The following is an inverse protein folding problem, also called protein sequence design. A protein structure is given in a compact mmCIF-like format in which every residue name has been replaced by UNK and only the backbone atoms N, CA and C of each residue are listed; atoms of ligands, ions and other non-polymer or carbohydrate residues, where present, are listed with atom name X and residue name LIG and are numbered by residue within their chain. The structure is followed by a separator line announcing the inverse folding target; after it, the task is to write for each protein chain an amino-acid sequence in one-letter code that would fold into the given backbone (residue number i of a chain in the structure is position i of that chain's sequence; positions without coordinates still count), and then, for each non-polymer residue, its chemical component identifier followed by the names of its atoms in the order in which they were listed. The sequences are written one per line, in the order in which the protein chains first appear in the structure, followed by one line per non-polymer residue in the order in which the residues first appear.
data_IF_921159431712
#
_entry.id   IF_921159431712
#
_cell.length_a   1.000
_cell.length_b   1.000
_cell.length_c   1.000
_cell.angle_alpha   90.00
_cell.angle_beta   90.00
_cell.angle_gamma   90.00
#
_symmetry.space_group_name_H-M   'P 1'
#
loop_
_entity.id
_entity.type
_entity.pdbx_description
1 polymer ?
#
# COMPACT_ATOMS: atom_id res chain seq x y z
N UNK A 1 29.99 16.35 23.94
CA UNK A 1 29.55 14.79 23.12
C UNK A 1 27.93 15.17 22.39
N UNK A 2 28.06 15.51 21.76
CA UNK A 2 27.11 15.42 20.28
C UNK A 2 26.51 13.81 20.05
N UNK A 3 25.00 13.67 20.88
CA UNK A 3 24.53 12.24 20.16
C UNK A 3 24.24 12.46 18.74
N UNK A 4 25.33 12.09 18.06
CA UNK A 4 25.01 11.42 16.61
C UNK A 4 23.54 10.81 16.58
N UNK A 5 22.86 11.19 16.13
CA UNK A 5 21.61 10.17 15.37
C UNK A 5 21.82 9.69 14.50
N UNK A 6 21.97 8.05 14.82
CA UNK A 6 22.58 6.50 14.49
C UNK A 6 20.87 6.97 12.78
N UNK A 7 21.24 8.01 11.72
CA UNK A 7 20.58 7.31 10.73
C UNK A 7 21.14 6.47 10.24
N UNK A 8 20.11 5.55 10.71
CA UNK A 8 19.76 3.83 10.55
C UNK A 8 20.11 3.76 9.12
N UNK A 9 21.48 3.49 8.66
CA UNK A 9 21.91 3.44 6.75
C UNK A 9 22.01 1.74 7.33
N UNK A 10 21.37 1.10 8.36
CA UNK A 10 21.67 -0.36 8.11
C UNK A 10 21.02 -1.15 6.64
N UNK A 11 21.02 -2.43 6.60
CA UNK A 11 19.92 -2.79 5.82
C UNK A 11 18.54 -3.02 5.95
N UNK A 12 17.60 -2.64 5.91
CA UNK A 12 16.30 -3.07 6.04
C UNK A 12 15.45 -3.60 5.52
N UNK A 13 14.35 -3.68 5.78
CA UNK A 13 13.40 -4.45 5.07
C UNK A 13 12.53 -3.24 4.19
N UNK A 14 12.01 -4.20 2.86
CA UNK A 14 11.44 -3.29 1.75
C UNK A 14 10.12 -3.53 1.78
N UNK A 15 9.16 -2.58 1.87
CA UNK A 15 7.79 -2.43 1.61
C UNK A 15 7.70 -1.98 0.12
N UNK A 16 6.64 -2.80 -0.46
CA UNK A 16 6.00 -2.47 -1.63
C UNK A 16 4.76 -1.88 -1.83
N UNK A 17 4.33 -0.82 -2.31
CA UNK A 17 2.84 -0.17 -2.64
C UNK A 17 2.66 -0.12 -3.99
N UNK A 18 1.95 -0.08 -4.19
CA UNK A 18 0.51 0.49 -5.44
C UNK A 18 0.32 1.79 -5.38
N UNK A 19 0.81 2.48 -6.20
CA UNK A 19 0.36 4.11 -5.87
C UNK A 19 -1.05 4.58 -6.54
N UNK A 20 -1.61 5.59 -6.26
CA UNK A 20 -2.98 5.60 -6.60
C UNK A 20 -2.59 7.23 -7.24
N UNK A 21 -3.44 7.94 -8.04
CA UNK A 21 -3.39 9.35 -8.93
C UNK A 21 -4.08 10.33 -7.71
N UNK A 22 -3.61 11.39 -8.07
CA UNK A 22 -3.28 12.42 -6.52
C UNK A 22 -5.03 12.68 -6.17
N UNK A 23 -6.08 12.69 -6.85
CA UNK A 23 -6.94 12.58 -6.76
C UNK A 23 -7.67 11.68 -5.69
N UNK A 24 -7.69 10.39 -5.77
CA UNK A 24 -8.00 9.37 -5.15
C UNK A 24 -7.17 9.47 -3.56
N UNK A 25 -5.46 9.79 -3.97
CA UNK A 25 -4.64 10.23 -3.15
C UNK A 25 -5.30 11.03 -1.70
N UNK A 26 -6.00 12.09 -2.33
CA UNK A 26 -6.21 13.00 -1.31
C UNK A 26 -7.63 12.68 -0.36
N UNK A 27 -8.77 11.95 -1.10
CA UNK A 27 -9.77 10.95 -0.58
C UNK A 27 -9.26 10.23 0.00
N UNK A 28 -8.47 9.35 -0.04
CA UNK A 28 -7.55 8.43 1.37
C UNK A 28 -7.22 9.27 2.38
N UNK A 29 -6.27 9.94 2.31
CA UNK A 29 -5.96 10.71 3.24
C UNK A 29 -6.84 11.63 3.90
N UNK A 30 -7.77 11.83 3.14
CA UNK A 30 -8.46 13.19 3.69
C UNK A 30 -9.69 11.87 5.01
N UNK A 31 -9.96 10.65 4.28
CA UNK A 31 -10.51 9.85 5.40
C UNK A 31 -9.66 9.05 6.53
N UNK A 32 -8.46 9.11 5.97
CA UNK A 32 -7.54 8.77 7.45
C UNK A 32 -7.24 9.95 8.24
N UNK A 33 -7.07 11.11 7.85
CA UNK A 33 -7.65 12.14 8.52
C UNK A 33 -8.42 12.63 9.66
N UNK A 34 -9.62 12.25 9.20
CA UNK A 34 -11.06 12.08 9.85
C UNK A 34 -10.94 11.05 10.77
N UNK A 35 -10.55 9.92 10.65
CA UNK A 35 -11.25 8.71 11.02
C UNK A 35 -10.16 7.86 11.93
N UNK A 36 -8.49 8.03 11.34
CA UNK A 36 -7.27 7.26 12.19
C UNK A 36 -7.09 8.13 13.63
N UNK A 37 -6.99 7.30 14.29
CA UNK A 37 -6.32 8.08 15.84
C UNK A 37 -5.08 8.84 15.43
N UNK A 38 -5.19 10.14 15.75
CA UNK A 38 -3.68 11.19 15.03
C UNK A 38 -2.89 11.30 15.41
N UNK A 39 -2.70 10.23 17.03
CA UNK A 39 -1.28 10.00 17.37
C UNK A 39 -0.32 8.80 16.63
N UNK A 40 -1.16 8.15 15.82
CA UNK A 40 -1.10 7.27 14.95
C UNK A 40 -1.15 7.34 13.45
N UNK A 41 -1.67 8.58 12.75
CA UNK A 41 -1.57 8.38 11.26
C UNK A 41 -0.63 9.46 11.05
N UNK A 42 0.37 8.39 11.10
CA UNK A 42 2.19 8.82 10.74
C UNK A 42 2.01 8.89 9.19
N UNK A 43 1.10 8.25 8.36
CA UNK A 43 1.72 7.87 6.96
C UNK A 43 0.23 8.14 5.90
N UNK A 44 1.14 8.46 4.74
CA UNK A 44 -0.56 8.53 3.98
C UNK A 44 -0.83 7.83 3.68
N UNK A 45 -2.06 7.23 2.99
CA UNK A 45 -2.57 6.70 2.61
C UNK A 45 -1.69 5.57 1.71
N UNK A 46 -1.65 4.22 1.23
CA UNK A 46 -0.91 3.13 0.96
C UNK A 46 -2.09 1.83 0.50
N UNK A 47 -1.29 1.61 -0.71
CA UNK A 47 -2.13 0.24 -1.01
C UNK A 47 -0.46 -0.50 -0.85
N UNK A 48 -0.58 -1.58 0.37
CA UNK A 48 0.86 -2.04 0.56
C UNK A 48 0.47 -3.54 -0.06
N UNK A 49 1.40 -3.92 -1.18
CA UNK A 49 1.72 -5.06 -2.01
C UNK A 49 2.32 -6.28 -0.91
N UNK A 50 3.50 -5.45 -0.93
CA UNK A 50 4.60 -6.19 0.16
C UNK A 50 4.85 -5.61 1.54
N UNK A 51 4.80 -6.37 2.33
CA UNK A 51 5.20 -6.03 3.39
C UNK A 51 6.81 -5.97 4.19
N UNK A 52 7.42 -6.67 3.95
CA UNK A 52 8.56 -7.56 4.23
C UNK A 52 9.56 -8.01 3.44
N UNK A 53 10.00 -7.21 2.31
CA UNK A 53 10.94 -7.98 1.28
C UNK A 53 12.45 -7.75 1.81
N UNK A 54 13.33 -8.91 2.11
CA UNK A 54 14.66 -9.23 2.17
C UNK A 54 15.51 -8.10 1.64
N UNK A 55 16.66 -6.75 2.22
CA UNK A 55 17.15 -6.12 1.06
C UNK A 55 17.33 -6.37 0.11
N UNK A 56 18.37 -7.87 0.53
CA UNK A 56 19.23 -8.07 -0.68
C UNK A 56 18.45 -8.56 -1.90
N UNK A 57 17.11 -8.53 -1.92
CA UNK A 57 16.45 -8.45 -3.21
C UNK A 57 16.39 -6.96 -3.92
N UNK A 58 16.60 -5.88 -3.07
CA UNK A 58 16.37 -4.65 -3.73
C UNK A 58 16.81 -4.19 -5.52
N UNK A 59 18.11 -5.06 -6.25
CA UNK A 59 18.42 -4.73 -6.93
C UNK A 59 17.62 -5.32 -8.32
N UNK A 60 17.25 -6.90 -7.69
CA UNK A 60 16.61 -7.91 -8.73
C UNK A 60 14.68 -7.07 -8.46
N UNK A 61 14.31 -6.60 -7.54
CA UNK A 61 13.14 -5.66 -7.07
C UNK A 61 13.19 -4.65 -8.08
N UNK A 62 13.82 -3.82 -8.17
CA UNK A 62 13.60 -2.69 -9.38
C UNK A 62 13.57 -3.16 -10.99
N UNK A 63 14.46 -4.15 -10.97
CA UNK A 63 14.70 -4.42 -12.15
C UNK A 63 12.80 -5.16 -12.98
N UNK A 64 12.65 -5.68 -11.94
CA UNK A 64 10.81 -6.14 -12.11
C UNK A 64 10.06 -5.12 -12.04
N UNK A 65 9.93 -4.01 -11.39
CA UNK A 65 9.01 -2.73 -11.44
C UNK A 65 9.13 -2.20 -12.29
N UNK A 66 10.43 -2.16 -13.35
CA UNK A 66 10.77 -1.43 -14.01
C UNK A 66 9.95 -2.23 -15.49
N UNK A 67 10.02 -3.65 -15.30
CA UNK A 67 9.64 -4.26 -16.09
C UNK A 67 8.16 -4.02 -16.42
N UNK A 68 7.56 -4.42 -14.93
CA UNK A 68 5.90 -4.35 -15.12
C UNK A 68 5.38 -2.89 -15.30
N UNK A 69 6.04 -1.58 -14.95
CA UNK A 69 5.97 -0.21 -15.89
C UNK A 69 6.18 0.61 -16.59
N UNK A 70 7.00 0.09 -17.58
CA UNK A 70 8.00 0.86 -18.22
C UNK A 70 7.26 0.72 -19.71
N UNK A 71 6.78 1.61 -20.21
CA UNK A 71 5.86 1.86 -21.71
C UNK A 71 4.56 0.90 -21.14
N UNK A 72 4.27 0.11 -20.30
CA UNK A 72 2.66 -0.32 -19.57
C UNK A 72 1.76 0.51 -19.35
N UNK A 73 0.74 0.65 -19.70
CA UNK A 73 -1.05 1.05 -19.26
C UNK A 73 -0.68 0.80 -17.97
N UNK A 74 -1.30 2.29 -17.53
CA UNK A 74 -1.89 1.72 -16.01
C UNK A 74 -2.91 0.82 -15.57
N UNK A 75 -2.94 -0.24 -14.15
CA UNK A 75 -3.80 -0.90 -14.07
C UNK A 75 -5.17 -0.84 -13.93
N UNK A 76 -6.81 -0.69 -14.31
CA UNK A 76 -7.53 -0.57 -13.62
C UNK A 76 -7.73 -0.96 -12.54
N UNK A 77 -8.38 0.07 -11.64
CA UNK A 77 -8.34 -0.72 -10.18
C UNK A 77 -9.97 0.17 -9.97
N UNK A 78 -10.89 -0.19 -8.63
CA UNK A 78 -11.69 -0.03 -8.13
C UNK A 78 -12.02 0.08 -7.06
N UNK A 79 -12.45 0.94 -5.84
CA UNK A 79 -12.71 0.50 -4.88
C UNK A 79 -14.44 -0.21 -5.06
N UNK A 80 -14.46 -1.07 -4.36
CA UNK A 80 -15.23 -2.52 -4.74
C UNK A 80 -15.49 -3.00 -3.52
N UNK A 81 -15.70 -2.59 -2.00
CA UNK A 81 -16.41 -2.85 -0.74
C UNK A 81 -15.43 -1.80 0.32
N UNK A 82 -16.30 -2.31 1.77
CA UNK A 82 -15.29 -2.40 3.09
C UNK A 82 -15.20 -3.09 3.45
N UNK A 83 -13.88 -3.31 4.11
CA UNK A 83 -13.63 -4.60 4.54
C UNK A 83 -13.10 -4.25 6.36
N UNK A 84 -13.79 -5.08 7.25
CA UNK A 84 -13.32 -4.98 8.38
C UNK A 84 -12.12 -5.72 9.12
N UNK A 85 -11.65 -4.76 9.77
CA UNK A 85 -9.98 -5.59 9.95
C UNK A 85 -10.11 -5.87 12.20
N UNK A 86 -11.45 -5.87 11.79
CA UNK A 86 -11.77 -6.28 13.50
C UNK A 86 -11.55 -4.66 14.65
N UNK A 87 -10.73 -3.99 14.19
CA UNK A 87 -10.27 -2.76 15.44
C UNK A 87 -9.76 -1.67 14.29
N UNK A 88 -10.35 -1.98 12.73
CA UNK A 88 -10.31 -0.88 11.63
C UNK A 88 -11.12 -1.15 10.87
N UNK A 89 -11.13 -0.18 10.12
CA UNK A 89 -12.14 -0.43 8.79
C UNK A 89 -10.98 -0.30 8.03
N UNK A 90 -11.18 -0.96 6.70
CA UNK A 90 -9.99 -0.38 5.39
C UNK A 90 -11.50 -0.20 4.04
N UNK A 91 -11.14 0.02 3.05
CA UNK A 91 -11.60 0.22 1.26
C UNK A 91 -10.92 -1.14 0.62
N UNK A 92 -11.57 -1.97 0.07
CA UNK A 92 -11.34 -2.75 -0.45
C UNK A 92 -11.61 -2.60 -2.00
N UNK A 93 -9.81 -3.08 -2.42
CA UNK A 93 -9.57 -2.20 -4.05
C UNK A 93 -9.51 -3.60 -4.97
N UNK A 94 -10.11 -3.94 -5.73
CA UNK A 94 -10.19 -4.49 -7.25
C UNK A 94 -9.44 -4.53 -7.86
N UNK A 95 -8.66 -5.13 -8.66
CA UNK A 95 -7.49 -4.70 -9.59
C UNK A 95 -6.66 -5.83 -10.10
N UNK A 96 -7.35 -6.76 -11.34
CA UNK A 96 -6.85 -8.24 -11.45
C UNK A 96 -5.26 -8.00 -12.19
N UNK A 97 -5.24 -7.05 -12.51
CA UNK A 97 -3.79 -6.61 -13.35
C UNK A 97 -2.85 -6.47 -12.12
N UNK A 98 -3.52 -5.52 -10.84
CA UNK A 98 -2.30 -5.73 -9.77
C UNK A 98 -2.29 -6.85 -9.03
N UNK A 99 -3.03 -7.35 -9.30
CA UNK A 99 -3.06 -9.23 -8.44
C UNK A 99 -2.01 -9.82 -9.17
N UNK A 100 -2.06 -9.50 -10.61
CA UNK A 100 -1.22 -10.36 -11.38
C UNK A 100 0.46 -9.98 -11.31
N UNK A 101 0.86 -8.23 -11.51
CA UNK A 101 1.87 -7.86 -11.31
C UNK A 101 2.63 -8.71 -9.74
N UNK A 102 1.33 -8.38 -8.73
CA UNK A 102 1.91 -9.08 -6.88
C UNK A 102 2.57 -10.66 -7.50
N UNK A 103 1.39 -11.49 -7.97
CA UNK A 103 1.68 -12.77 -8.32
C UNK A 103 2.86 -12.69 -9.14
N UNK A 104 3.32 -12.73 -9.60
CA UNK A 104 4.45 -12.43 -10.27
C UNK A 104 5.89 -12.61 -9.63
N UNK A 105 5.61 -11.21 -9.06
CA UNK A 105 6.85 -10.86 -8.22
C UNK A 105 6.41 -12.06 -6.61
N UNK A 106 5.40 -12.49 -6.27
CA UNK A 106 5.61 -13.55 -4.81
C UNK A 106 6.36 -14.56 -6.00
N UNK A 107 5.98 -15.35 -7.03
CA UNK A 107 6.32 -16.45 -7.48
C UNK A 107 7.89 -16.05 -7.54
N UNK A 108 8.44 -15.09 -7.92
CA UNK A 108 10.03 -14.42 -8.40
C UNK A 108 10.59 -15.18 -6.78
N UNK A 109 10.05 -14.23 -5.89
CA UNK A 109 10.48 -14.41 -4.19
C UNK A 109 9.90 -15.48 -3.45
N UNK A 110 9.43 -15.99 -3.51
CA UNK A 110 8.84 -17.51 -2.93
C UNK A 110 9.32 -18.16 -2.20
N UNK A 111 11.17 -17.92 -1.97
CA UNK A 111 11.51 -18.81 -1.07
C UNK A 111 11.90 -17.50 0.09
N UNK A 112 11.91 -16.66 -0.13
CA UNK A 112 12.16 -15.21 0.71
C UNK A 112 11.08 -14.66 1.14
N UNK A 113 10.07 -14.88 0.62
CA UNK A 113 8.72 -14.29 1.18
C UNK A 113 8.48 -14.78 2.84
N UNK A 114 8.38 -14.12 3.69
CA UNK A 114 7.61 -13.85 4.95
C UNK A 114 6.09 -14.89 4.78
N UNK A 115 5.88 -15.40 5.98
CA UNK A 115 4.49 -15.89 5.98
C UNK A 115 3.32 -14.84 5.38
N UNK A 116 3.58 -13.58 5.98
CA UNK A 116 2.30 -12.43 5.70
C UNK A 116 2.26 -12.11 4.46
N UNK A 117 3.44 -11.75 3.81
CA UNK A 117 3.67 -11.76 2.08
C UNK A 117 3.51 -12.95 1.20
N UNK A 118 3.48 -14.10 1.80
CA UNK A 118 2.99 -15.19 0.90
C UNK A 118 1.55 -15.96 1.01
N UNK A 119 1.04 -15.13 2.11
CA UNK A 119 -0.39 -15.66 2.23
C UNK A 119 -1.19 -14.58 1.09
N UNK A 120 -2.96 -14.90 1.00
CA UNK A 120 -3.23 -14.46 -0.56
C UNK A 120 -3.66 -12.57 -0.30
N UNK A 121 -2.95 -12.20 -1.43
CA UNK A 121 -3.08 -10.80 -0.86
C UNK A 121 -4.62 -10.37 -1.31
N UNK A 122 -4.72 -9.79 -0.31
CA UNK A 122 -6.06 -8.87 0.12
C UNK A 122 -5.98 -7.31 0.21
N UNK A 123 -6.38 -6.74 -0.96
CA UNK A 123 -5.99 -5.54 -1.53
C UNK A 123 -7.02 -4.46 -1.22
N UNK A 124 -6.24 -3.46 0.05
CA UNK A 124 -6.90 -2.36 0.69
C UNK A 124 -6.14 -1.15 1.18
N UNK A 125 -7.15 -0.54 0.83
CA UNK A 125 -6.68 1.24 2.04
C UNK A 125 -6.86 1.09 3.20
N UNK A 126 -6.13 1.23 4.27
CA UNK A 126 -6.94 1.54 5.79
C UNK A 126 -6.87 2.47 5.84
N UNK A 127 -8.11 2.92 6.59
CA UNK A 127 -8.75 4.54 6.67
C UNK A 127 -8.80 4.64 8.45
N UNK A 128 -8.75 3.52 9.16
CA UNK A 128 -8.87 3.07 10.55
C UNK A 128 -8.03 2.05 10.77
N UNK A 129 -7.22 2.12 12.11
CA UNK A 129 -7.32 0.71 12.30
C UNK A 129 -6.42 1.26 13.79
N UNK A 130 -6.09 0.57 14.99
CA UNK A 130 -6.02 0.29 16.54
C UNK A 130 -6.76 1.16 17.50
N UNK A 131 -8.54 1.31 17.00
CA UNK A 131 -9.21 1.60 17.91
C UNK A 131 -10.05 0.12 18.61
N UNK A 132 -11.00 0.94 19.58
CA UNK A 132 -11.91 -0.18 20.06
C UNK A 132 -12.43 -1.20 19.03
N UNK A 133 -13.11 -2.60 18.71
CA UNK A 133 -13.74 -2.79 17.55
C UNK A 133 -15.14 -2.63 17.91
N UNK A 134 -16.12 -1.73 18.53
CA UNK A 134 -17.16 -1.12 18.87
C UNK A 134 -16.97 0.16 18.01
N UNK A 135 -16.03 0.99 18.00
CA UNK A 135 -15.79 1.93 17.26
C UNK A 135 -15.70 1.83 15.87
N UNK A 136 -15.06 0.55 15.48
CA UNK A 136 -14.57 0.03 14.06
C UNK A 136 -15.89 -0.54 13.58
N UNK A 137 -16.79 -0.96 13.78
CA UNK A 137 -17.93 -1.48 13.52
C UNK A 137 -19.10 -0.03 13.45
N UNK A 138 -18.83 0.81 14.24
CA UNK A 138 -19.56 2.17 14.03
C UNK A 138 -19.33 3.19 13.30
N UNK A 139 -17.87 2.67 12.85
CA UNK A 139 -17.71 3.09 11.39
C UNK A 139 -18.18 2.87 10.13
N UNK A 140 -17.44 1.42 10.14
CA UNK A 140 -17.56 0.47 8.97
C UNK A 140 -19.07 1.14 8.70
N UNK A 141 -20.12 0.73 9.58
CA UNK A 141 -21.35 0.89 9.04
C UNK A 141 -21.83 2.40 8.91
N UNK A 142 -21.80 3.46 9.43
CA UNK A 142 -21.66 4.69 8.64
C UNK A 142 -20.99 4.51 7.10
N UNK A 143 -20.11 4.20 7.18
CA UNK A 143 -19.61 4.09 5.87
C UNK A 143 -19.85 3.35 4.61
N UNK A 144 -20.67 2.33 5.09
CA UNK A 144 -21.43 1.32 4.13
C UNK A 144 -22.35 1.98 3.25
N UNK A 145 -23.60 2.95 4.46
CA UNK A 145 -24.57 3.33 4.21
C UNK A 145 -24.80 4.53 2.68
N UNK A 146 -23.24 5.29 2.79
CA UNK A 146 -23.24 5.48 1.38
C UNK A 146 -22.29 5.29 0.52
N UNK A 147 -22.40 4.22 0.65
CA UNK A 147 -20.98 3.57 -0.06
C UNK A 147 -21.68 3.45 -1.73
N UNK A 148 -20.45 3.72 -2.26
CA UNK A 148 -20.70 3.42 -4.02
C UNK A 148 -19.71 2.94 -4.65
N UNK A 149 -19.75 2.16 -5.03
CA UNK A 149 -18.13 1.23 -5.96
C UNK A 149 -17.82 1.84 -6.86
N UNK A 150 -16.65 2.97 -7.17
CA UNK A 150 -16.22 3.86 -7.77
C UNK A 150 -14.77 3.34 -8.35
N UNK A 151 -14.57 4.03 -9.03
CA UNK A 151 -12.85 3.78 -9.71
C UNK A 151 -11.98 4.63 -9.33
N UNK A 152 -11.19 4.25 -9.11
CA UNK A 152 -9.72 4.99 -8.97
C UNK A 152 -7.99 4.62 -9.74
N UNK A 153 -7.65 5.98 -10.03
CA UNK A 153 -6.38 5.68 -11.04
C UNK A 153 -5.42 5.13 -9.91
N UNK A 154 -4.80 4.04 -10.84
CA UNK A 154 -3.26 3.39 -10.18
C UNK A 154 -2.29 4.60 -10.63
N UNK A 155 -0.95 4.88 -10.61
CA UNK A 155 -0.32 5.74 -11.03
C UNK A 155 1.01 5.36 -11.09
N UNK A 156 1.67 4.35 -10.40
CA UNK A 156 2.60 3.16 -10.10
C UNK A 156 2.85 2.44 -9.32
N UNK A 157 3.97 1.91 -9.24
CA UNK A 157 5.03 1.52 -7.74
C UNK A 157 5.86 1.90 -7.24
N UNK A 158 5.89 1.65 -5.82
CA UNK A 158 6.44 2.00 -5.36
C UNK A 158 7.26 1.53 -3.97
N UNK A 159 8.63 1.61 -3.90
CA UNK A 159 9.33 0.85 -2.69
C UNK A 159 10.02 2.39 -1.46
N UNK A 160 9.98 1.24 -0.50
CA UNK A 160 10.49 1.78 0.79
C UNK A 160 11.27 1.10 2.12
N UNK A 161 12.13 1.77 2.58
CA UNK A 161 12.83 1.11 3.81
C UNK A 161 12.07 1.03 4.58
N UNK A 162 11.52 0.15 5.78
CA UNK A 162 11.43 -0.28 6.92
C UNK A 162 11.78 0.19 7.87
N UNK A 163 12.58 1.47 8.42
CA UNK A 163 13.26 1.52 9.36
C UNK A 163 12.41 1.74 11.03
N UNK A 164 11.61 0.89 11.20
CA UNK A 164 10.72 1.06 12.41
C UNK A 164 8.97 1.89 12.38
N UNK A 165 9.06 2.79 11.16
CA UNK A 165 8.20 3.69 10.69
C UNK A 165 8.76 5.35 10.50
N UNK A 166 8.40 6.20 10.19
CA UNK A 166 7.83 6.47 8.54
C UNK A 166 8.40 5.71 7.56
N UNK A 167 7.98 5.59 6.84
CA UNK A 167 8.76 4.66 5.99
C UNK A 167 9.90 5.70 4.71
N UNK A 168 11.43 5.47 4.69
CA UNK A 168 11.95 6.33 4.09
C UNK A 168 11.72 5.57 2.29
N UNK A 169 11.68 6.65 1.58
CA UNK A 169 11.55 6.27 -0.13
C UNK A 169 12.62 5.91 -0.64
N UNK A 170 12.64 4.73 -1.53
CA UNK A 170 13.50 4.03 -1.85
C UNK A 170 13.34 4.12 -3.28
N UNK A 171 12.22 3.66 -4.22
CA UNK A 171 12.64 4.21 -5.44
C UNK A 171 10.59 4.31 -6.14
N UNK A 172 10.07 4.45 -6.94
CA UNK A 172 8.94 5.04 -7.82
C UNK A 172 9.11 4.34 -8.98
N UNK A 173 8.03 3.89 -9.63
CA UNK A 173 8.02 3.08 -11.14
C UNK A 173 6.34 3.71 -11.53
N UNK A 174 6.25 4.19 -12.50
CA UNK A 174 5.31 5.23 -12.90
C UNK A 174 4.70 4.49 -14.32
N UNK A 175 3.46 3.89 -14.33
CA UNK A 175 3.22 3.24 -15.83
C UNK A 175 2.98 4.45 -16.72
N UNK A 176 3.13 3.84 -17.75
CA UNK A 176 2.53 4.47 -18.89
C UNK A 176 1.59 6.30 -18.65
N UNK A 177 1.19 6.73 -18.99
CA UNK A 177 0.28 7.57 -19.04
C UNK A 177 -0.54 7.61 -20.57
N UNK A 178 -2.09 7.24 -20.22
CA UNK A 178 -2.99 7.70 -21.27
C UNK A 178 -2.73 8.57 -22.21
N UNK A 179 -1.79 8.56 -23.38
CA UNK A 179 -2.17 9.55 -24.30
C UNK A 179 -3.71 9.25 -24.94
N UNK A 180 -4.41 10.40 -24.74
CA UNK A 180 -6.08 10.52 -24.92
C UNK A 180 -5.68 10.72 -26.08
#
# INVERSE_FOLDING_TARGET
MTLEQDRGDGPAPIIVTALFGAADTAFFDDLRVRHFPPERNQLKAHLTMFHHLAPSLERELKQRLVAETKGVAAPTARIAGLMSLGRGVAFRIQSSALEDIRDRLADAFAPLLTPQDRAGWRPHVTVQNKVEPAVAKALQADLDREFRPRDVRIAGLATYWYRGGPWEALSRHMFAQDRG
#
